data_IF_163267878089
#
_entry.id   IF_163267878089
#
_cell.length_a   1.000
_cell.length_b   1.000
_cell.length_c   1.000
_cell.angle_alpha   90.00
_cell.angle_beta   90.00
_cell.angle_gamma   90.00
#
_symmetry.space_group_name_H-M   'P 1'
#
loop_
_entity.id
_entity.type
_entity.pdbx_description
1 polymer ?
#
# COMPACT_ATOMS: atom_id res chain seq x y z
N UNK A 1 -15.37 -1.82 21.65
CA UNK A 1 -14.51 -1.90 21.21
C UNK A 1 -14.42 -0.82 19.93
N UNK A 2 -13.84 0.21 19.55
CA UNK A 2 -13.54 1.31 18.13
C UNK A 2 -13.48 0.41 16.85
N UNK A 3 -13.59 0.69 15.60
CA UNK A 3 -13.25 -0.22 14.71
C UNK A 3 -11.98 1.13 14.24
N UNK A 4 -10.59 0.24 14.17
CA UNK A 4 -9.04 0.62 13.95
C UNK A 4 -9.20 0.64 12.29
N UNK A 5 -9.55 -0.09 11.63
CA UNK A 5 -9.45 -0.11 10.13
C UNK A 5 -10.15 0.94 9.77
N UNK A 6 -9.59 2.09 9.38
CA UNK A 6 -10.16 3.59 8.90
C UNK A 6 -8.99 3.56 7.36
N UNK A 7 -9.79 4.35 6.58
CA UNK A 7 -9.05 5.16 5.47
C UNK A 7 -7.72 6.09 5.93
N UNK A 8 -6.79 5.85 5.18
CA UNK A 8 -5.53 6.55 5.61
C UNK A 8 -4.53 5.70 6.48
N UNK A 9 -4.95 4.76 7.03
CA UNK A 9 -4.41 4.01 7.99
C UNK A 9 -2.98 2.82 6.73
N UNK A 10 -1.89 2.56 7.92
CA UNK A 10 -0.84 2.03 6.74
C UNK A 10 -1.13 0.47 7.06
N UNK A 11 -0.83 -0.55 6.37
CA UNK A 11 -1.06 -2.27 6.14
C UNK A 11 -0.16 -2.56 5.18
N UNK A 12 0.30 -3.81 5.86
CA UNK A 12 1.01 -4.62 4.82
C UNK A 12 0.00 -5.84 4.51
N UNK A 13 0.31 -6.50 2.99
CA UNK A 13 -0.15 -7.50 2.55
C UNK A 13 0.14 -8.28 3.16
N UNK A 14 -0.36 -9.44 3.37
CA UNK A 14 0.71 -10.61 3.69
C UNK A 14 0.60 -12.03 2.85
N UNK A 15 -0.44 -11.60 1.98
CA UNK A 15 -0.64 -12.90 0.78
C UNK A 15 -0.98 -12.44 -0.67
N UNK A 16 -0.37 -13.26 -1.40
CA UNK A 16 -0.57 -12.89 -2.90
C UNK A 16 0.46 -12.22 -3.96
N UNK A 17 0.33 -11.62 -4.46
CA UNK A 17 1.09 -11.19 -5.64
C UNK A 17 2.05 -9.51 -5.26
N UNK A 18 1.13 -9.27 -4.25
CA UNK A 18 1.35 -8.03 -3.48
C UNK A 18 2.17 -8.17 -1.96
N UNK A 19 2.60 -9.66 -1.25
CA UNK A 19 2.56 -9.81 -0.10
C UNK A 19 4.52 -8.83 0.00
N UNK A 20 4.13 -8.60 1.19
CA UNK A 20 5.07 -8.19 2.05
C UNK A 20 5.26 -6.54 1.76
N UNK A 21 4.72 -5.59 0.55
CA UNK A 21 4.08 -4.58 0.44
C UNK A 21 3.48 -3.75 1.30
N UNK A 22 3.97 -2.63 1.40
CA UNK A 22 3.31 -1.51 2.16
C UNK A 22 1.87 -1.10 1.86
N UNK A 23 0.91 -0.62 2.05
CA UNK A 23 -0.11 -0.06 1.37
C UNK A 23 -0.87 0.86 2.32
N UNK A 24 -1.92 1.51 1.80
CA UNK A 24 -3.25 2.30 2.53
C UNK A 24 -4.20 1.98 2.24
N UNK A 25 -4.73 2.34 3.20
CA UNK A 25 -6.52 2.08 3.24
C UNK A 25 -6.79 2.82 2.59
N UNK A 26 -7.76 2.54 1.52
CA UNK A 26 -8.40 3.66 0.78
C UNK A 26 -10.20 4.04 1.11
N UNK A 27 -10.59 2.56 1.31
CA UNK A 27 -12.45 2.23 1.11
C UNK A 27 -12.11 1.12 2.40
N UNK A 28 -12.70 1.14 3.60
CA UNK A 28 -12.93 -0.51 4.12
C UNK A 28 -14.20 -1.40 3.97
N UNK A 29 -15.38 -2.40 3.96
CA UNK A 29 -16.14 -2.87 3.51
C UNK A 29 -16.06 -4.08 4.42
N UNK A 30 -16.33 -3.69 5.41
CA UNK A 30 -16.53 -4.89 6.70
C UNK A 30 -17.52 -5.73 6.77
N UNK A 31 -18.79 -5.39 6.12
CA UNK A 31 -20.03 -6.08 5.87
C UNK A 31 -20.04 -6.94 4.19
N UNK A 32 -18.53 -6.42 3.10
CA UNK A 32 -19.12 -7.45 2.27
C UNK A 32 -19.62 -6.64 1.43
N UNK A 33 -19.64 -7.11 0.07
CA UNK A 33 -20.54 -6.80 -0.96
C UNK A 33 -21.31 -7.88 -1.88
N UNK A 34 -21.90 -7.53 -2.84
CA UNK A 34 -23.08 -8.50 -3.64
C UNK A 34 -21.75 -10.11 -4.45
N UNK A 35 -20.54 -8.75 -4.68
CA UNK A 35 -19.44 -9.77 -5.26
C UNK A 35 -18.49 -10.77 -4.46
N UNK A 36 -18.41 -10.06 -2.77
CA UNK A 36 -17.76 -10.52 -1.98
C UNK A 36 -18.01 -10.69 -0.89
N UNK A 37 -18.52 -11.48 -0.43
CA UNK A 37 -19.77 -11.85 0.49
C UNK A 37 -18.82 -11.46 1.83
N UNK A 38 -17.15 -11.59 2.19
CA UNK A 38 -16.44 -11.65 3.49
C UNK A 38 -15.85 -9.79 3.50
N UNK A 39 -15.86 -9.31 4.37
CA UNK A 39 -15.10 -8.26 4.91
C UNK A 39 -13.64 -8.05 4.17
N UNK A 40 -13.71 -6.97 3.18
CA UNK A 40 -12.83 -6.56 2.41
C UNK A 40 -12.14 -5.25 2.57
N UNK A 41 -10.83 -5.06 2.40
CA UNK A 41 -10.35 -3.22 1.98
C UNK A 41 -10.01 -3.17 0.63
N UNK A 42 -10.34 -1.66 0.05
CA UNK A 42 -9.21 -1.46 -0.91
C UNK A 42 -8.16 -0.59 -0.67
N UNK A 43 -6.89 -1.08 -0.86
CA UNK A 43 -6.18 -0.36 -0.25
C UNK A 43 -4.73 0.21 -1.81
N UNK A 44 -4.15 1.24 -1.55
CA UNK A 44 -3.15 1.47 -2.43
C UNK A 44 -2.04 1.80 -1.85
N UNK A 45 -0.82 0.67 -2.99
CA UNK A 45 0.14 0.57 -2.39
C UNK A 45 1.20 0.53 -3.35
N UNK A 46 2.55 0.70 -3.09
CA UNK A 46 3.78 1.00 -3.27
C UNK A 46 4.62 -0.78 -4.11
N UNK A 47 4.72 -0.73 -5.15
CA UNK A 47 4.40 -2.26 -5.97
C UNK A 47 6.27 -2.18 -5.75
N UNK A 48 7.17 -0.86 -6.04
CA UNK A 48 8.84 -1.05 -5.97
C UNK A 48 8.53 0.24 -5.11
N UNK A 49 9.16 0.06 -4.40
CA UNK A 49 9.71 1.24 -2.99
C UNK A 49 10.98 1.57 -3.80
N UNK A 50 10.89 3.52 -3.58
CA UNK A 50 12.16 3.83 -4.08
C UNK A 50 13.44 3.07 -3.51
N UNK A 51 14.61 3.30 -4.69
CA UNK A 51 15.65 2.81 -4.04
C UNK A 51 16.55 3.82 -3.43
N UNK A 52 17.58 3.52 -2.25
CA UNK A 52 18.93 4.57 -1.56
C UNK A 52 19.12 5.15 -2.37
N UNK A 53 18.97 6.70 -2.74
CA UNK A 53 19.71 7.94 -2.89
C UNK A 53 20.79 7.87 -2.06
N UNK A 54 22.25 8.51 -2.42
CA UNK A 54 23.22 9.10 -1.73
C UNK A 54 23.98 10.75 -2.23
N UNK A 55 24.12 11.30 -1.50
CA UNK A 55 24.39 12.53 -2.27
C UNK A 55 25.41 12.85 -3.04
N UNK A 56 26.12 11.93 -3.57
CA UNK A 56 26.60 11.93 -5.20
C UNK A 56 26.32 11.65 -6.64
N UNK A 57 24.70 11.47 -6.16
CA UNK A 57 23.92 11.23 -7.51
C UNK A 57 23.65 12.37 -7.88
N UNK A 58 23.94 12.38 -9.24
CA UNK A 58 23.72 13.70 -9.91
C UNK A 58 21.83 13.06 -10.17
N UNK A 59 20.95 14.19 -10.85
CA UNK A 59 19.49 14.61 -10.83
C UNK A 59 18.97 13.62 -11.94
N UNK A 60 19.42 13.12 -12.61
CA UNK A 60 18.88 12.31 -14.09
C UNK A 60 19.12 10.61 -12.89
N UNK A 61 19.98 10.67 -12.04
CA UNK A 61 19.82 8.93 -11.74
C UNK A 61 18.88 9.00 -10.10
N UNK A 62 18.98 9.96 -9.46
CA UNK A 62 18.11 10.61 -8.86
C UNK A 62 16.49 10.15 -8.85
N UNK A 63 16.27 11.13 -9.97
CA UNK A 63 14.42 10.87 -10.20
C UNK A 63 14.55 9.02 -11.33
N UNK A 64 15.21 8.93 -11.65
CA UNK A 64 15.20 7.36 -11.58
C UNK A 64 14.74 6.18 -10.87
N UNK A 65 15.72 6.47 -9.42
CA UNK A 65 16.06 5.79 -8.07
C UNK A 65 14.21 6.34 -7.56
N UNK A 66 13.68 7.64 -7.61
CA UNK A 66 12.84 7.95 -6.45
C UNK A 66 11.20 7.13 -7.22
N UNK A 67 11.58 6.95 -8.43
CA UNK A 67 10.15 6.47 -8.90
C UNK A 67 9.43 5.03 -7.85
#
# INVERSE_FOLDING_TARGET
MVKFIKAGKVVVILQGRYAGKKAVVVRNHDEGTKDRPYGYAVVAGVERSPLKVTKAMGKKKTAKRSK
#
